data_IF_203315721962
#
_entry.id   IF_203315721962
#
_cell.length_a   1.000
_cell.length_b   1.000
_cell.length_c   1.000
_cell.angle_alpha   90.00
_cell.angle_beta   90.00
_cell.angle_gamma   90.00
#
_symmetry.space_group_name_H-M   'P 1'
#
loop_
_entity.id
_entity.type
_entity.pdbx_description
1 polymer ?
#
# COMPACT_ATOMS: atom_id res chain seq x y z
N UNK A 1 3.08 26.19 46.41
CA UNK A 1 3.03 24.96 45.11
C UNK A 1 2.68 25.56 44.36
N UNK A 2 3.57 26.02 43.31
CA UNK A 2 3.22 26.52 41.91
C UNK A 2 3.96 26.00 41.25
N UNK A 3 3.82 25.25 39.99
CA UNK A 3 4.39 25.50 38.49
C UNK A 3 4.66 24.09 38.36
N UNK A 4 3.94 23.30 37.26
CA UNK A 4 4.89 22.60 36.42
C UNK A 4 3.91 21.99 35.55
N UNK A 5 4.13 21.91 34.18
CA UNK A 5 3.90 21.20 32.56
C UNK A 5 3.41 22.31 31.93
N UNK A 6 4.07 23.15 31.11
CA UNK A 6 3.75 23.34 29.55
C UNK A 6 4.55 23.31 29.16
N UNK A 7 5.65 22.13 29.28
CA UNK A 7 6.74 22.28 27.76
C UNK A 7 6.87 20.50 27.54
N UNK A 8 5.65 20.29 26.25
CA UNK A 8 5.44 19.00 25.80
C UNK A 8 5.09 18.92 24.68
N UNK A 9 4.50 19.84 23.43
CA UNK A 9 4.01 19.94 22.13
C UNK A 9 5.37 20.16 21.11
N UNK A 10 5.96 21.34 21.50
CA UNK A 10 7.10 22.16 20.20
C UNK A 10 7.68 20.84 19.88
N UNK A 11 8.28 20.15 20.26
CA UNK A 11 9.48 19.15 19.51
C UNK A 11 9.58 17.79 19.14
N UNK A 12 7.87 17.70 18.78
CA UNK A 12 7.26 16.60 17.64
C UNK A 12 6.93 17.42 15.90
N UNK A 13 6.39 18.55 15.96
CA UNK A 13 6.35 18.97 14.97
C UNK A 13 7.85 19.36 13.74
N UNK A 14 8.80 19.43 14.10
CA UNK A 14 9.68 19.86 13.65
C UNK A 14 10.55 18.88 13.21
N UNK A 15 9.87 17.70 13.96
CA UNK A 15 10.18 16.30 13.31
C UNK A 15 9.39 15.70 11.94
N UNK A 16 8.15 15.72 12.21
CA UNK A 16 7.45 15.16 11.43
C UNK A 16 7.18 16.34 10.01
N UNK A 17 7.77 17.95 10.09
CA UNK A 17 8.10 18.27 8.79
C UNK A 17 9.38 18.01 8.22
N UNK A 18 10.20 17.82 9.05
CA UNK A 18 11.28 16.91 8.16
C UNK A 18 10.97 15.58 7.99
N UNK A 19 10.61 14.37 8.72
CA UNK A 19 10.25 13.63 7.84
C UNK A 19 9.46 13.55 6.55
N UNK A 20 8.47 14.80 6.62
CA UNK A 20 7.81 14.90 5.63
C UNK A 20 8.68 15.31 4.00
N UNK A 21 9.76 16.88 4.67
CA UNK A 21 10.71 16.61 3.62
C UNK A 21 11.54 15.86 3.25
N UNK A 22 11.51 14.83 4.13
CA UNK A 22 12.71 13.45 3.73
C UNK A 22 11.45 12.88 2.64
N UNK A 23 10.41 12.53 2.96
CA UNK A 23 9.78 11.89 1.87
C UNK A 23 9.13 12.46 0.44
N UNK A 24 9.55 13.39 0.48
CA UNK A 24 9.42 14.45 -0.60
C UNK A 24 10.58 14.40 -1.60
N UNK A 25 12.09 14.42 -0.62
CA UNK A 25 13.28 14.84 -1.43
C UNK A 25 13.70 12.95 -2.17
N UNK A 26 12.99 11.56 -1.28
CA UNK A 26 12.88 10.04 -1.74
C UNK A 26 12.08 10.20 -2.96
N UNK A 27 10.88 10.76 -2.83
CA UNK A 27 10.20 11.06 -3.97
C UNK A 27 10.50 11.31 -5.41
N UNK A 28 11.07 12.52 -5.45
CA UNK A 28 11.63 13.46 -6.72
C UNK A 28 12.75 12.30 -7.16
N UNK A 29 13.69 11.74 -6.14
CA UNK A 29 14.58 10.51 -6.72
C UNK A 29 13.81 10.03 -7.72
N UNK A 30 13.43 9.05 -6.78
CA UNK A 30 12.63 8.01 -7.40
C UNK A 30 11.56 8.58 -8.39
N UNK A 31 11.07 9.35 -8.41
CA UNK A 31 10.07 9.64 -9.70
C UNK A 31 11.12 9.82 -11.10
N UNK A 32 12.43 10.44 -10.53
CA UNK A 32 12.87 10.92 -11.63
C UNK A 32 13.80 9.63 -12.23
N UNK A 33 14.06 8.45 -11.70
CA UNK A 33 15.23 7.25 -11.56
C UNK A 33 13.88 6.10 -12.68
N UNK A 34 12.40 6.58 -12.73
CA UNK A 34 11.56 5.70 -12.80
C UNK A 34 10.97 6.24 -13.63
N UNK A 35 10.94 7.51 -14.56
CA UNK A 35 10.14 8.54 -15.31
C UNK A 35 10.18 7.47 -16.18
N UNK A 36 10.58 6.79 -17.01
CA UNK A 36 10.01 5.73 -18.16
C UNK A 36 8.88 4.52 -18.10
N UNK A 37 8.69 4.44 -16.63
CA UNK A 37 7.39 3.59 -15.89
C UNK A 37 6.43 4.50 -16.00
N UNK A 38 5.93 6.03 -16.15
CA UNK A 38 4.81 6.87 -15.93
C UNK A 38 4.86 6.19 -14.42
N UNK A 39 5.97 6.61 -13.69
CA UNK A 39 5.11 6.59 -12.38
C UNK A 39 3.81 7.57 -11.49
N UNK A 40 2.91 7.36 -11.07
CA UNK A 40 1.80 7.98 -10.94
C UNK A 40 1.98 8.34 -9.17
N UNK A 41 2.09 9.15 -8.74
CA UNK A 41 1.51 9.61 -6.86
C UNK A 41 0.22 9.37 -6.58
N UNK A 42 0.16 8.23 -5.68
CA UNK A 42 -0.77 8.41 -5.08
C UNK A 42 -1.32 9.96 -4.17
N UNK A 43 -2.75 10.24 -4.30
CA UNK A 43 -2.99 11.16 -3.22
C UNK A 43 -4.44 11.28 -2.55
N UNK A 44 -4.83 12.61 -2.92
CA UNK A 44 -6.40 12.55 -2.95
C UNK A 44 -7.08 12.81 -4.27
N UNK A 45 -8.13 12.51 -4.68
CA UNK A 45 -8.64 12.99 -5.90
C UNK A 45 -9.98 13.20 -5.55
N UNK A 46 -10.51 14.24 -6.13
CA UNK A 46 -12.16 14.66 -6.13
C UNK A 46 -13.07 14.34 -7.39
N UNK A 47 -14.02 14.03 -6.87
CA UNK A 47 -15.19 13.79 -7.91
C UNK A 47 -16.29 13.93 -7.44
N UNK A 48 -17.23 14.17 -8.25
CA UNK A 48 -18.44 14.50 -8.34
C UNK A 48 -18.64 15.09 -6.59
N UNK A 49 -17.88 16.39 -6.40
CA UNK A 49 -17.84 16.81 -4.90
C UNK A 49 -17.64 15.99 -3.40
N UNK A 50 -17.07 15.03 -3.80
CA UNK A 50 -16.84 13.69 -3.04
C UNK A 50 -15.02 13.78 -2.89
N UNK A 51 -14.31 13.69 -2.01
CA UNK A 51 -12.86 13.67 -1.88
C UNK A 51 -12.49 12.29 -1.96
N UNK A 52 -11.69 11.66 -2.67
CA UNK A 52 -11.46 10.04 -2.35
C UNK A 52 -9.95 9.92 -2.04
N UNK A 53 -9.22 9.47 -1.36
CA UNK A 53 -8.01 8.46 -1.25
C UNK A 53 -7.97 7.83 -2.29
N UNK A 54 -6.69 7.59 -3.17
CA UNK A 54 -5.88 7.00 -3.85
C UNK A 54 -5.34 6.13 -2.83
N UNK A 55 -4.64 6.63 -1.89
CA UNK A 55 -3.95 5.40 -0.99
C UNK A 55 -4.79 4.24 -0.46
N UNK A 56 -6.12 4.79 0.03
CA UNK A 56 -7.32 4.01 0.62
C UNK A 56 -7.72 2.90 -0.62
N UNK A 57 -7.77 3.58 -2.27
CA UNK A 57 -8.09 2.23 -3.00
C UNK A 57 -7.08 1.20 -3.53
N UNK A 58 -5.85 2.03 -2.58
CA UNK A 58 -4.98 0.89 -3.34
C UNK A 58 -4.82 0.09 -2.53
N UNK A 59 -4.87 0.03 -1.14
CA UNK A 59 -4.75 -0.60 -0.31
C UNK A 59 -6.11 -1.59 -0.02
N UNK A 60 -7.34 -1.14 -0.43
CA UNK A 60 -8.44 -1.85 -0.59
C UNK A 60 -8.05 -2.78 -1.98
N UNK A 61 -7.74 -2.31 -2.89
CA UNK A 61 -7.15 -3.50 -4.09
C UNK A 61 -6.48 -4.29 -3.89
N UNK A 62 -5.24 -4.46 -2.79
CA UNK A 62 -4.39 -5.46 -2.45
C UNK A 62 -5.62 -6.29 -1.00
N UNK A 63 -6.18 -5.96 -0.46
CA UNK A 63 -7.15 -6.46 0.62
C UNK A 63 -8.39 -7.21 -0.16
N UNK A 64 -8.80 -6.41 -1.25
CA UNK A 64 -9.97 -7.70 -1.43
C UNK A 64 -10.02 -8.08 -3.25
N UNK A 65 -8.95 -7.70 -3.92
CA UNK A 65 -8.23 -8.37 -5.04
C UNK A 65 -9.33 -7.31 -6.20
N UNK A 66 -10.07 -6.48 -5.74
CA UNK A 66 -11.00 -5.66 -6.85
C UNK A 66 -10.82 -3.76 -6.60
N UNK A 67 -10.59 -3.83 -7.12
CA UNK A 67 -10.91 -1.66 -7.40
C UNK A 67 -11.86 -1.12 -7.04
N UNK A 68 -12.25 -0.49 -5.98
CA UNK A 68 -13.31 0.13 -5.38
C UNK A 68 -12.69 1.52 -5.09
N UNK A 69 -13.88 2.72 -5.43
CA UNK A 69 -13.46 4.11 -4.70
C UNK A 69 -13.28 4.08 -3.15
N UNK A 70 -12.55 4.70 -2.58
CA UNK A 70 -12.67 4.98 -0.81
C UNK A 70 -12.70 6.56 -0.73
N UNK A 71 -14.27 6.90 0.32
CA UNK A 71 -14.21 8.52 0.11
C UNK A 71 -13.28 8.98 1.44
N UNK A 72 -12.99 9.51 1.52
CA UNK A 72 -12.08 10.39 2.38
C UNK A 72 -13.29 10.52 3.60
N UNK A 73 -12.79 9.92 4.99
CA UNK A 73 -13.45 10.09 6.68
C UNK A 73 -13.11 10.70 6.98
N UNK A 74 -13.88 10.91 7.98
CA UNK A 74 -13.56 11.31 9.38
C UNK A 74 -13.18 10.32 10.19
N UNK A 75 -13.19 9.03 10.33
CA UNK A 75 -12.85 8.49 10.87
C UNK A 75 -11.71 7.79 10.46
N UNK A 76 -11.66 6.16 11.46
CA UNK A 76 -10.32 5.69 10.77
C UNK A 76 -10.26 5.14 9.10
N UNK A 77 -9.09 5.51 8.24
CA UNK A 77 -9.04 4.22 7.05
C UNK A 77 -8.91 3.39 6.97
N UNK A 78 -8.74 2.37 8.17
CA UNK A 78 -9.38 1.18 8.25
C UNK A 78 -10.63 0.73 8.16
N UNK A 79 -11.31 1.85 8.95
CA UNK A 79 -12.90 1.28 8.56
C UNK A 79 -13.74 1.85 7.08
N UNK A 80 -12.66 2.73 6.60
CA UNK A 80 -13.37 2.93 4.98
C UNK A 80 -13.02 1.86 4.37
N UNK A 81 -11.95 0.95 4.32
CA UNK A 81 -10.88 0.14 2.98
C UNK A 81 -11.84 -1.22 3.52
N UNK A 82 -12.21 -1.54 4.73
CA UNK A 82 -12.80 -2.99 5.33
C UNK A 82 -14.51 -2.85 5.52
N UNK A 83 -14.44 -2.78 4.27
CA UNK A 83 -15.91 -2.80 3.68
C UNK A 83 -16.73 -4.09 3.62
N UNK A 84 -15.67 -5.42 2.78
CA UNK A 84 -15.67 -6.59 2.37
C UNK A 84 -15.24 -7.87 3.55
N UNK A 85 -15.57 -9.04 3.79
CA UNK A 85 -15.11 -9.74 4.70
C UNK A 85 -14.53 -10.60 3.66
N UNK A 86 -13.01 -10.57 4.31
CA UNK A 86 -12.15 -11.66 3.78
C UNK A 86 -11.95 -12.48 4.42
N UNK A 87 -11.90 -13.81 4.44
CA UNK A 87 -11.60 -15.12 4.84
C UNK A 87 -10.62 -16.36 4.32
N UNK A 88 -9.78 -16.36 5.14
CA UNK A 88 -8.70 -17.01 4.78
C UNK A 88 -8.58 -18.43 5.38
N UNK A 89 -8.62 -19.56 3.82
CA UNK A 89 -8.30 -20.56 4.44
C UNK A 89 -7.04 -21.27 4.24
N UNK A 90 -6.93 -22.70 4.14
CA UNK A 90 -5.69 -23.18 4.48
C UNK A 90 -4.89 -23.00 2.54
N UNK A 91 -5.66 -23.07 1.65
CA UNK A 91 -4.95 -22.91 0.43
C UNK A 91 -5.77 -21.70 -0.46
N UNK A 92 -6.74 -21.46 -0.01
CA UNK A 92 -8.20 -20.37 -0.46
C UNK A 92 -8.09 -19.19 0.28
N UNK A 93 -8.27 -17.94 -0.47
CA UNK A 93 -9.01 -16.74 0.14
C UNK A 93 -10.88 -16.99 -0.56
N UNK A 94 -11.37 -16.72 0.18
CA UNK A 94 -12.84 -16.38 0.02
C UNK A 94 -12.73 -14.84 0.40
N UNK A 95 -13.26 -13.97 -0.28
CA UNK A 95 -14.23 -12.32 0.02
C UNK A 95 -15.25 -12.16 -0.51
N UNK A 96 -16.41 -12.32 0.72
CA UNK A 96 -17.28 -11.88 0.40
C UNK A 96 -18.00 -10.71 0.80
N UNK A 97 -18.96 -9.69 -0.30
CA UNK A 97 -19.20 -8.43 -0.45
C UNK A 97 -20.35 -8.53 0.26
N UNK A 98 -21.31 -7.76 -0.15
CA UNK A 98 -22.57 -7.32 0.21
C UNK A 98 -23.82 -8.20 -1.05
N UNK A 99 -23.18 -7.85 -2.04
CA UNK A 99 -23.45 -8.73 -3.01
C UNK A 99 -23.15 -10.10 -3.67
N UNK A 100 -21.80 -10.31 -3.52
CA UNK A 100 -21.40 -11.24 -4.04
C UNK A 100 -20.27 -12.27 -3.31
N UNK A 101 -20.17 -13.39 -3.78
CA UNK A 101 -18.89 -13.54 -3.41
C UNK A 101 -17.56 -14.23 -4.16
N UNK A 102 -16.23 -14.44 -3.92
CA UNK A 102 -15.81 -14.26 -5.27
C UNK A 102 -14.08 -15.38 -4.03
N UNK A 103 -13.50 -16.54 -4.68
CA UNK A 103 -12.11 -17.19 -4.36
C UNK A 103 -11.45 -17.17 -5.22
N UNK A 104 -10.18 -17.25 -4.74
CA UNK A 104 -8.95 -16.71 -5.16
C UNK A 104 -8.10 -17.76 -4.29
N UNK A 105 -6.65 -17.41 -4.49
CA UNK A 105 -5.39 -18.28 -3.68
C UNK A 105 -4.29 -16.78 -3.91
N UNK A 106 -3.36 -16.98 -2.51
CA UNK A 106 -2.59 -15.78 -2.05
C UNK A 106 -1.00 -16.55 -2.82
N UNK A 107 -0.39 -16.21 -3.24
CA UNK A 107 1.02 -16.37 -3.37
C UNK A 107 2.30 -15.51 -3.11
N UNK A 108 3.14 -16.04 -1.99
CA UNK A 108 4.10 -15.14 -1.99
C UNK A 108 5.49 -15.11 -2.25
N UNK A 109 6.36 -15.18 -2.66
CA UNK A 109 7.81 -15.29 -2.54
C UNK A 109 8.58 -14.64 -2.10
N UNK A 110 8.97 -15.17 -0.99
CA UNK A 110 9.84 -14.28 0.21
C UNK A 110 11.39 -14.08 -0.14
N UNK A 111 12.06 -14.59 -1.32
CA UNK A 111 13.22 -14.34 -1.74
C UNK A 111 13.50 -14.07 -3.41
N UNK A 112 13.63 -12.77 -3.76
CA UNK A 112 13.84 -12.54 -5.44
C UNK A 112 15.24 -13.81 -5.85
N UNK A 113 15.27 -14.18 -6.84
CA UNK A 113 16.32 -14.78 -7.25
C UNK A 113 17.35 -13.79 -7.24
N UNK A 114 19.13 -14.61 -7.54
CA UNK A 114 19.78 -13.63 -7.43
C UNK A 114 20.33 -12.66 -8.31
N UNK A 115 19.15 -13.25 -9.89
CA UNK A 115 19.61 -12.30 -10.75
C UNK A 115 18.02 -12.33 -11.40
N UNK A 116 17.59 -11.10 -11.48
CA UNK A 116 16.18 -10.89 -11.80
C UNK A 116 16.76 -10.10 -13.59
N UNK A 117 15.44 -10.53 -14.59
CA UNK A 117 15.64 -9.82 -15.77
C UNK A 117 14.47 -9.37 -16.15
N UNK A 118 14.13 -8.34 -17.43
CA UNK A 118 12.91 -7.67 -17.44
C UNK A 118 12.11 -9.15 -18.21
N UNK A 119 10.41 -8.96 -18.09
CA UNK A 119 9.51 -9.73 -18.71
C UNK A 119 9.64 -11.24 -17.70
N UNK A 120 10.40 -11.43 -16.12
CA UNK A 120 10.35 -12.37 -15.97
C UNK A 120 8.78 -12.75 -15.37
N UNK A 121 8.34 -11.58 -14.88
CA UNK A 121 6.55 -12.37 -14.66
C UNK A 121 5.32 -12.42 -15.89
N UNK A 122 6.37 -12.16 -17.32
CA UNK A 122 4.96 -11.60 -18.17
C UNK A 122 4.69 -12.88 -18.55
N UNK A 123 4.40 -14.20 -18.27
CA UNK A 123 3.91 -15.43 -18.22
C UNK A 123 2.65 -14.97 -17.21
N UNK A 124 2.69 -14.65 -16.34
CA UNK A 124 1.95 -14.17 -14.51
C UNK A 124 0.98 -13.45 -15.20
N UNK A 125 1.83 -12.34 -15.78
CA UNK A 125 0.82 -10.68 -15.97
C UNK A 125 0.04 -10.83 -17.23
N UNK A 126 0.24 -12.03 -18.16
CA UNK A 126 -0.58 -12.53 -19.10
C UNK A 126 -1.58 -13.01 -18.83
N UNK A 127 -1.88 -13.81 -17.25
CA UNK A 127 -3.06 -14.87 -17.54
C UNK A 127 -4.47 -14.25 -17.32
N UNK A 128 -5.04 -15.16 -18.04
CA UNK A 128 -6.91 -14.85 -18.48
C UNK A 128 -7.94 -14.52 -17.23
N UNK A 129 -6.65 -14.12 -16.14
CA UNK A 129 -7.61 -13.87 -14.40
C UNK A 129 -7.02 -13.16 -13.80
N UNK A 130 -8.46 -11.90 -13.11
CA UNK A 130 -8.01 -11.13 -12.31
C UNK A 130 -6.57 -11.37 -11.54
N UNK A 131 -5.49 -10.50 -11.49
CA UNK A 131 -4.43 -10.75 -10.76
C UNK A 131 -4.17 -9.29 -10.36
N UNK A 132 -3.64 -9.35 -8.67
CA UNK A 132 -2.85 -8.57 -8.02
C UNK A 132 -1.88 -8.24 -7.51
N UNK A 133 -0.93 -8.09 -8.25
CA UNK A 133 0.63 -8.14 -8.25
C UNK A 133 0.59 -7.04 -7.14
N UNK A 134 1.54 -7.47 -5.63
CA UNK A 134 2.07 -6.60 -4.73
C UNK A 134 3.51 -6.87 -5.20
N UNK A 135 4.18 -5.91 -4.80
CA UNK A 135 5.81 -5.62 -4.73
C UNK A 135 6.69 -4.60 -3.40
N UNK A 136 7.07 -5.08 -2.44
CA UNK A 136 7.70 -4.51 -1.51
C UNK A 136 9.28 -5.09 -1.62
N UNK A 137 10.07 -3.97 -1.53
CA UNK A 137 11.50 -3.96 -1.65
C UNK A 137 12.50 -3.59 -0.42
N UNK A 138 12.80 -4.24 0.07
CA UNK A 138 13.74 -3.46 1.59
C UNK A 138 15.18 -4.31 1.15
N UNK A 139 16.01 -3.05 0.77
CA UNK A 139 17.72 -3.56 1.27
C UNK A 139 18.67 -4.18 2.24
N UNK A 140 18.79 -5.24 2.49
CA UNK A 140 19.15 -6.33 3.62
C UNK A 140 20.32 -6.82 2.84
N UNK A 141 21.03 -6.94 4.43
CA UNK A 141 22.47 -7.95 4.15
C UNK A 141 21.33 -9.16 4.35
N UNK A 142 22.37 -10.39 3.74
CA UNK A 142 21.61 -11.51 4.28
C UNK A 142 21.60 -12.29 5.37
N UNK A 143 22.45 -12.15 6.20
CA UNK A 143 22.00 -12.18 7.52
C UNK A 143 20.94 -11.66 8.13
N UNK A 144 20.74 -10.47 8.08
CA UNK A 144 19.50 -9.43 8.37
C UNK A 144 18.03 -10.29 7.53
N UNK A 145 18.21 -10.69 6.43
CA UNK A 145 17.22 -11.04 6.46
C UNK A 145 16.76 -12.68 6.40
N UNK A 146 17.57 -13.24 6.91
CA UNK A 146 17.16 -14.37 7.99
C UNK A 146 16.77 -14.39 9.30
N UNK A 147 17.57 -12.95 9.59
CA UNK A 147 16.80 -13.13 10.83
C UNK A 147 15.25 -12.31 11.17
N UNK A 148 15.08 -12.09 9.79
CA UNK A 148 13.18 -11.62 9.76
C UNK A 148 12.08 -12.54 9.74
#
# INVERSE_FOLDING_TARGET
ISGRFTKFHKRKENDLASQMRNLEDLWHVLAGELDAYGLRRLGVREKDDVLFSEIGEALRLIMTCRWSPVPVVSGSLGASIYTDRVICGKRALEIRTPQDSYVGSIFSFREYPAKTRPGMLNTLLSTDFPLVLSQSFSFLTRAQAHAR
#
